data_IF_596525184706
#
_entry.id   IF_596525184706
#
_cell.length_a   1.000
_cell.length_b   1.000
_cell.length_c   1.000
_cell.angle_alpha   90.00
_cell.angle_beta   90.00
_cell.angle_gamma   90.00
#
_symmetry.space_group_name_H-M   'P 1'
#
loop_
_entity.id
_entity.type
_entity.pdbx_description
1 polymer ?
#
# COMPACT_ATOMS: atom_id res chain seq x y z
N UNK A 1 -1.39 5.74 -10.50
CA UNK A 1 -2.83 6.42 -10.08
C UNK A 1 -2.64 7.02 -9.01
N UNK A 2 -3.45 8.32 -8.57
CA UNK A 2 -3.52 9.01 -6.93
C UNK A 2 -4.32 8.66 -6.68
N UNK A 3 -5.42 7.42 -6.84
CA UNK A 3 -6.53 7.56 -6.00
C UNK A 3 -6.34 6.56 -5.03
N UNK A 4 -5.45 5.71 -4.73
CA UNK A 4 -5.28 4.94 -3.47
C UNK A 4 -4.64 5.69 -2.20
N UNK A 5 -3.37 6.86 -2.40
CA UNK A 5 -3.52 7.79 -1.67
C UNK A 5 -4.72 8.59 -1.38
N UNK A 6 -5.71 8.91 -2.28
CA UNK A 6 -7.11 9.85 -1.71
C UNK A 6 -7.97 9.11 -0.94
N UNK A 7 -7.84 7.33 -1.70
CA UNK A 7 -8.87 6.98 -0.92
C UNK A 7 -8.37 6.10 0.34
N UNK A 8 -6.97 5.97 1.03
CA UNK A 8 -6.21 6.03 2.09
C UNK A 8 -6.41 7.16 3.02
N UNK A 9 -6.24 8.61 2.29
CA UNK A 9 -6.95 9.87 3.54
C UNK A 9 -8.48 9.56 4.15
N UNK A 10 -9.13 8.77 3.23
CA UNK A 10 -10.44 8.96 3.71
C UNK A 10 -10.46 7.96 4.31
N UNK A 11 -9.87 6.47 4.80
CA UNK A 11 -10.00 5.93 5.61
C UNK A 11 -8.91 5.86 6.84
N UNK A 12 -8.50 7.16 6.64
CA UNK A 12 -7.96 7.89 8.12
C UNK A 12 -6.36 7.58 8.36
N UNK A 13 -5.93 6.79 6.89
CA UNK A 13 -4.22 7.17 6.67
C UNK A 13 -3.99 8.78 6.89
N UNK A 14 -3.03 8.93 7.59
CA UNK A 14 -2.50 10.61 7.98
C UNK A 14 -1.73 10.62 6.77
N UNK A 15 -1.55 12.05 6.45
CA UNK A 15 -0.26 12.45 5.46
C UNK A 15 1.08 11.97 6.12
N UNK A 16 1.13 12.21 7.30
CA UNK A 16 2.24 11.36 8.00
C UNK A 16 2.60 9.97 7.38
N UNK A 17 1.25 9.17 7.63
CA UNK A 17 1.69 7.89 7.35
C UNK A 17 1.87 7.32 5.55
N UNK A 18 1.20 8.25 4.98
CA UNK A 18 1.00 8.15 3.46
C UNK A 18 2.28 8.46 2.69
N UNK A 19 2.77 9.42 3.03
CA UNK A 19 4.66 9.67 3.07
C UNK A 19 5.59 8.75 3.44
N UNK A 20 5.25 7.99 4.63
CA UNK A 20 6.08 7.19 4.87
C UNK A 20 6.09 5.98 4.20
N UNK A 21 5.18 5.31 3.72
CA UNK A 21 4.44 4.03 3.15
C UNK A 21 5.71 4.01 2.31
N UNK A 22 6.03 5.43 1.07
CA UNK A 22 7.26 5.11 -0.05
C UNK A 22 8.57 5.24 0.72
N UNK A 23 8.87 5.05 1.99
CA UNK A 23 10.07 5.26 2.46
C UNK A 23 10.50 4.13 3.29
N UNK A 24 11.82 3.95 3.66
CA UNK A 24 12.56 2.62 4.74
C UNK A 24 11.61 2.93 5.97
N UNK A 25 11.39 3.87 6.25
CA UNK A 25 11.37 4.10 8.13
C UNK A 25 10.04 3.40 8.51
N UNK A 26 9.66 2.04 8.43
CA UNK A 26 7.91 1.80 8.78
C UNK A 26 7.40 2.14 10.44
N UNK A 27 8.32 2.49 11.32
CA UNK A 27 8.17 3.21 12.99
C UNK A 27 7.05 3.32 12.22
N UNK A 28 6.32 4.39 11.85
CA UNK A 28 5.26 4.74 12.09
C UNK A 28 3.58 4.20 11.96
N UNK A 29 4.11 2.95 11.50
CA UNK A 29 3.12 1.27 11.55
C UNK A 29 3.23 0.83 12.83
N UNK A 30 2.09 0.43 12.87
CA UNK A 30 2.09 -0.97 14.05
C UNK A 30 2.04 -2.13 13.36
N UNK A 31 2.09 -3.08 14.33
CA UNK A 31 3.06 -4.54 14.08
C UNK A 31 2.19 -5.33 12.90
N UNK A 32 0.56 -4.63 12.83
CA UNK A 32 -0.49 -6.16 11.90
C UNK A 32 -0.21 -4.67 10.38
N UNK A 33 -0.16 -3.68 10.49
CA UNK A 33 0.22 -2.58 9.32
C UNK A 33 1.37 -2.49 8.50
N UNK A 34 2.21 -3.17 9.27
CA UNK A 34 3.90 -3.71 8.94
C UNK A 34 3.66 -4.81 7.67
N UNK A 35 2.75 -5.88 8.87
CA UNK A 35 2.62 -7.45 7.92
C UNK A 35 2.22 -7.11 6.91
N UNK A 36 0.87 -6.29 6.87
CA UNK A 36 0.41 -6.03 5.61
C UNK A 36 0.73 -5.25 4.08
N UNK A 37 1.88 -4.62 5.02
CA UNK A 37 2.63 -3.73 3.79
C UNK A 37 3.71 -4.66 3.26
N UNK A 38 4.65 -5.49 3.91
CA UNK A 38 5.65 -6.76 3.82
C UNK A 38 4.88 -7.78 2.68
N UNK A 39 3.25 -8.09 2.94
CA UNK A 39 2.65 -8.87 1.93
C UNK A 39 2.32 -8.45 0.48
N UNK A 40 1.72 -6.93 0.63
CA UNK A 40 1.83 -5.83 -0.62
C UNK A 40 3.38 -6.33 -1.28
N UNK A 41 4.52 -5.78 -0.36
CA UNK A 41 5.33 -6.08 -1.23
C UNK A 41 5.80 -7.37 -1.98
N UNK A 42 6.13 -8.33 -1.24
CA UNK A 42 5.92 -9.30 -2.23
C UNK A 42 5.31 -10.24 -2.99
N UNK A 43 3.97 -10.13 -2.72
CA UNK A 43 2.98 -10.12 -3.74
C UNK A 43 3.09 -9.22 -5.18
N UNK A 44 4.01 -8.51 -4.94
CA UNK A 44 3.83 -6.94 -6.22
C UNK A 44 5.47 -7.63 -6.53
N UNK A 45 6.21 -8.99 -6.50
CA UNK A 45 7.46 -9.45 -6.65
C UNK A 45 7.15 -10.20 -8.04
N UNK A 46 8.17 -10.37 -9.16
CA UNK A 46 8.36 -11.10 -9.79
C UNK A 46 9.41 -11.90 -10.23
N UNK A 47 9.18 -13.10 -9.75
CA UNK A 47 8.16 -14.04 -8.79
C UNK A 47 7.98 -13.55 -7.78
N UNK A 48 6.53 -13.66 -7.46
CA UNK A 48 5.75 -13.65 -5.97
C UNK A 48 6.65 -14.40 -5.20
N UNK A 49 6.44 -14.04 -3.98
CA UNK A 49 7.18 -15.09 -2.86
C UNK A 49 6.58 -14.85 -1.72
N UNK A 50 5.35 -15.63 -1.15
CA UNK A 50 4.81 -15.53 -0.05
C UNK A 50 5.49 -16.99 0.92
N UNK A 51 6.78 -16.64 1.73
CA UNK A 51 7.36 -17.97 1.66
C UNK A 51 6.01 -18.61 3.47
N UNK A 52 6.23 -20.11 3.65
CA UNK A 52 5.11 -20.54 4.86
C UNK A 52 5.47 -19.78 5.92
N UNK A 53 7.35 -19.48 6.49
CA UNK A 53 7.54 -18.47 7.40
C UNK A 53 7.01 -17.19 7.52
N UNK A 54 6.36 -16.17 6.77
CA UNK A 54 5.80 -15.24 6.46
C UNK A 54 4.22 -15.50 6.62
N UNK A 55 3.88 -16.53 5.97
CA UNK A 55 2.27 -16.58 5.90
C UNK A 55 1.71 -17.31 7.36
N UNK A 56 3.03 -17.90 7.83
CA UNK A 56 2.52 -18.11 9.29
C UNK A 56 2.32 -17.17 10.42
N UNK A 57 3.27 -16.29 9.78
CA UNK A 57 3.46 -14.78 10.95
C UNK A 57 1.94 -14.10 10.71
N UNK A 58 1.37 -14.37 9.49
CA UNK A 58 0.30 -13.62 8.65
C UNK A 58 -0.94 -14.15 9.76
N UNK A 59 -1.15 -15.48 9.40
CA UNK A 59 -1.78 -16.33 10.28
C UNK A 59 -2.08 -16.43 11.87
N UNK A 60 -0.93 -15.72 12.32
CA UNK A 60 -0.94 -15.56 13.76
C UNK A 60 -1.80 -14.42 14.17
N UNK A 61 -1.91 -12.84 13.24
CA UNK A 61 -2.52 -11.68 13.45
C UNK A 61 -4.17 -11.78 12.48
N UNK A 62 -4.07 -12.71 11.59
CA UNK A 62 -5.52 -12.49 10.66
C UNK A 62 -5.77 -13.77 10.61
N UNK A 63 -7.90 -13.98 10.30
CA UNK A 63 -7.93 -14.73 9.77
C UNK A 63 -8.21 -15.49 8.52
N UNK A 64 -8.51 -16.59 8.70
CA UNK A 64 -8.12 -16.99 6.74
C UNK A 64 -8.97 -15.83 5.74
N UNK A 65 -10.43 -15.77 6.27
CA UNK A 65 -11.32 -15.00 5.12
C UNK A 65 -10.50 -13.08 4.93
N UNK A 66 -9.95 -13.06 6.37
CA UNK A 66 -9.00 -11.46 6.39
C UNK A 66 -7.94 -11.45 5.78
N UNK A 67 -7.38 -12.42 5.31
CA UNK A 67 -6.07 -12.84 4.46
C UNK A 67 -6.51 -12.70 3.37
N UNK A 68 -7.73 -13.55 2.59
CA UNK A 68 -8.31 -13.76 1.29
C UNK A 68 -8.74 -12.40 0.87
N UNK A 69 -9.25 -11.53 2.12
CA UNK A 69 -9.57 -10.37 1.43
C UNK A 69 -8.63 -9.79 1.40
N UNK A 70 -7.38 -9.41 1.88
CA UNK A 70 -6.46 -8.58 2.01
C UNK A 70 -5.36 -9.19 0.45
N UNK A 71 -5.61 -10.43 0.53
CA UNK A 71 -4.55 -11.28 -0.86
C UNK A 71 -5.78 -10.33 -1.90
N UNK A 72 -6.65 -10.72 -1.58
CA UNK A 72 -7.78 -10.13 -3.22
C UNK A 72 -7.43 -8.43 -3.60
N UNK A 73 -7.71 -7.86 -2.60
CA UNK A 73 -7.01 -6.32 -3.08
C UNK A 73 -6.47 -6.32 -3.54
N UNK A 74 -4.78 -6.51 -2.43
CA UNK A 74 -3.36 -6.76 -3.53
C UNK A 74 -3.81 -6.83 -4.81
N UNK A 75 -3.83 -8.35 -5.02
CA UNK A 75 -3.59 -8.63 -6.38
C UNK A 75 -4.54 -7.73 -7.50
N UNK A 76 -5.87 -7.18 -6.67
CA UNK A 76 -6.55 -6.33 -7.96
C UNK A 76 -5.80 -5.03 -8.15
N UNK A 77 -5.09 -4.71 -7.24
CA UNK A 77 -4.01 -3.42 -7.29
C UNK A 77 -3.16 -3.67 -8.39
N UNK A 78 -2.47 -5.04 -8.32
CA UNK A 78 -1.05 -5.07 -8.79
C UNK A 78 -1.86 -5.24 -10.46
N UNK A 79 -3.04 -6.28 -10.74
CA UNK A 79 -3.57 -6.66 -11.87
C UNK A 79 -3.67 -4.95 -12.67
N UNK A 80 -4.21 -4.01 -12.11
CA UNK A 80 -4.66 -2.87 -12.59
C UNK A 80 -3.47 -1.72 -13.03
N UNK A 81 -2.67 -2.23 -11.84
CA UNK A 81 -1.04 -1.41 -12.23
C UNK A 81 -0.04 -2.03 -13.54
N UNK A 82 -0.34 -3.36 -13.40
CA UNK A 82 0.11 -3.81 -14.71
C UNK A 82 -0.84 -3.42 -16.13
N UNK A 83 -1.69 -3.14 -16.36
CA UNK A 83 -3.24 -2.97 -17.04
C UNK A 83 -2.72 -1.58 -17.42
N UNK A 84 -2.20 -0.76 -16.49
CA UNK A 84 -2.36 1.05 -16.57
C UNK A 84 -0.68 1.02 -17.17
N UNK A 85 0.42 0.05 -16.93
CA UNK A 85 1.13 0.15 -17.97
C UNK A 85 1.44 -0.50 -19.37
N UNK A 86 0.31 -1.18 -19.65
CA UNK A 86 0.26 -1.70 -20.94
C UNK A 86 -0.25 -0.66 -22.45
N UNK A 87 -1.11 0.11 -21.14
CA UNK A 87 -1.90 1.36 -22.43
C UNK A 87 -1.05 2.82 -21.88
N UNK A 88 -0.11 2.90 -21.23
CA UNK A 88 0.76 3.91 -20.96
C UNK A 88 -0.43 5.03 -19.97
N UNK A 89 -1.36 4.84 -19.61
CA UNK A 89 -2.42 5.48 -18.07
C UNK A 89 -1.41 6.24 -17.36
N UNK A 90 -1.27 7.78 -17.68
CA UNK A 90 -0.81 8.66 -16.59
C UNK A 90 -1.48 8.91 -15.14
N UNK A 91 -1.24 9.56 -14.45
CA UNK A 91 -1.77 9.89 -13.29
C UNK A 91 -2.87 10.98 -14.04
N UNK A 92 -4.46 10.58 -13.26
CA UNK A 92 -5.05 11.85 -13.12
C UNK A 92 -5.08 12.98 -12.68
N UNK A 93 -4.13 13.54 -11.38
CA UNK A 93 -3.47 14.45 -10.74
C UNK A 93 -4.36 14.39 -9.95
N UNK A 94 -5.12 13.34 -9.50
CA UNK A 94 -6.10 13.70 -7.78
C UNK A 94 -5.36 13.58 -6.67
N UNK A 95 -4.08 13.53 -6.69
CA UNK A 95 -3.54 13.98 -5.24
C UNK A 95 -2.15 15.02 -5.85
N UNK A 96 -2.08 16.01 -5.15
CA UNK A 96 -1.02 17.04 -5.28
C UNK A 96 -0.71 17.30 -3.53
N UNK A 97 0.56 16.29 -3.51
CA UNK A 97 1.39 16.75 -2.36
C UNK A 97 1.10 18.74 -2.08
N UNK A 98 -0.01 18.77 -1.27
CA UNK A 98 0.24 20.38 -0.86
C UNK A 98 1.84 20.24 0.14
N UNK A 99 2.28 21.52 -0.91
CA UNK A 99 3.65 22.25 -0.34
C UNK A 99 3.58 23.13 0.76
N UNK A 100 3.50 22.84 1.88
CA UNK A 100 3.46 23.70 3.22
C UNK A 100 4.44 25.15 2.98
N UNK A 101 4.50 25.72 1.80
CA UNK A 101 4.81 27.06 1.50
C UNK A 101 3.32 28.35 1.62
N UNK A 102 3.52 29.37 2.80
CA UNK A 102 4.62 29.93 3.50
C UNK A 102 3.81 30.18 5.01
N UNK A 103 4.79 29.75 5.74
CA UNK A 103 4.38 30.90 6.79
C UNK A 103 5.63 31.69 6.65
N UNK A 104 5.45 32.87 6.99
CA UNK A 104 6.46 34.22 7.17
C UNK A 104 6.30 34.93 6.07
N UNK A 105 5.74 36.74 6.14
CA UNK A 105 6.27 37.40 7.57
C UNK A 105 4.27 37.99 7.93
#
# INVERSE_FOLDING_TARGET
MDINSAVGRKAGLTDQKLRIVLGEDLSAFNEMERLVIELADRMSEAPSNVSDEFYSRLRAQFSEEQLLELGAQIAFENFRARLNRVFDVGSDELYKIQSSEKRES
#
